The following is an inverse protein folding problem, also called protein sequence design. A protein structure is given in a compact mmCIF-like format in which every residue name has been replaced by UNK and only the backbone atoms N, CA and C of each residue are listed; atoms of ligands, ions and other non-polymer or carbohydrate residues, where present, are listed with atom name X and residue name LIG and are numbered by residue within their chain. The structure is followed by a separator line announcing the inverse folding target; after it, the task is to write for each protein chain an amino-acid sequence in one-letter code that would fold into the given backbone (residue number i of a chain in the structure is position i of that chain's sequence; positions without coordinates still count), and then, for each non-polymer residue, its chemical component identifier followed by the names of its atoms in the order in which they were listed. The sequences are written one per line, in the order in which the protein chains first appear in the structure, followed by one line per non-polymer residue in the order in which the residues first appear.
data_IF_957795988964
#
_entry.id   IF_957795988964
#
_cell.length_a   1.000
_cell.length_b   1.000
_cell.length_c   1.000
_cell.angle_alpha   90.00
_cell.angle_beta   90.00
_cell.angle_gamma   90.00
#
_symmetry.space_group_name_H-M   'P 1'
#
loop_
_entity.id
_entity.type
_entity.pdbx_description
1 polymer ?
#
# COMPACT_ATOMS: atom_id res chain seq x y z
N UNK A 1 -6.99 20.80 27.03
CA UNK A 1 -7.05 20.02 28.74
C UNK A 1 -5.54 18.87 29.01
N UNK A 2 -4.84 19.65 30.00
CA UNK A 2 -3.84 19.35 29.99
C UNK A 2 -3.71 18.50 30.69
N UNK A 3 -3.25 16.83 30.38
CA UNK A 3 -3.38 15.48 31.01
C UNK A 3 -2.59 15.71 32.56
N UNK A 4 -2.36 15.80 33.38
CA UNK A 4 -1.60 15.47 34.08
C UNK A 4 -1.80 14.18 34.49
N UNK A 5 -0.35 14.01 34.00
CA UNK A 5 0.23 12.72 34.03
C UNK A 5 0.51 12.46 35.73
N UNK A 6 -0.32 11.61 36.42
CA UNK A 6 -0.05 10.74 37.66
C UNK A 6 1.13 10.03 37.58
N UNK A 7 2.51 10.31 37.31
CA UNK A 7 3.60 9.80 37.27
C UNK A 7 3.74 8.98 38.49
N UNK A 8 3.80 7.67 38.43
CA UNK A 8 3.95 6.26 39.31
C UNK A 8 5.52 6.81 39.08
N UNK A 9 5.52 6.80 40.70
CA UNK A 9 6.99 6.64 41.24
C UNK A 9 7.93 5.70 40.51
N UNK A 10 8.85 6.43 39.56
CA UNK A 10 9.87 5.29 39.42
C UNK A 10 10.60 4.35 40.25
N UNK A 11 10.53 3.01 39.68
CA UNK A 11 10.82 2.28 40.15
C UNK A 11 12.49 2.11 40.31
N UNK A 12 13.14 1.59 41.01
CA UNK A 12 14.76 1.52 40.73
C UNK A 12 15.32 0.59 39.37
N UNK A 13 14.62 -0.25 39.42
CA UNK A 13 14.88 -1.24 38.07
C UNK A 13 14.22 -0.65 37.07
N UNK A 14 13.04 -0.24 37.11
CA UNK A 14 12.96 1.13 35.48
C UNK A 14 14.02 2.01 35.44
N UNK A 15 14.83 2.90 36.35
CA UNK A 15 15.81 4.28 36.23
C UNK A 15 17.20 2.70 35.18
N UNK A 16 17.17 1.68 35.72
CA UNK A 16 18.07 0.68 35.63
C UNK A 16 17.74 0.40 33.73
N UNK A 17 16.81 0.17 33.89
CA UNK A 17 15.94 -0.04 32.13
C UNK A 17 16.20 1.03 31.09
N UNK A 18 15.65 1.92 31.62
CA UNK A 18 16.09 3.38 30.87
C UNK A 18 17.58 3.49 30.71
N UNK A 19 18.62 3.43 31.46
CA UNK A 19 19.70 3.68 31.54
C UNK A 19 20.42 3.25 30.55
N UNK A 20 20.06 1.71 30.75
CA UNK A 20 20.29 0.39 29.91
C UNK A 20 20.17 0.42 28.37
N UNK A 21 18.57 0.93 28.24
CA UNK A 21 18.53 1.52 26.58
C UNK A 21 18.69 2.75 26.33
N UNK A 22 18.59 3.56 26.96
CA UNK A 22 18.88 5.17 26.46
C UNK A 22 20.37 5.88 25.85
N UNK A 23 21.00 5.05 27.47
CA UNK A 23 22.38 5.04 27.74
C UNK A 23 22.61 6.60 28.87
N UNK A 24 23.35 7.37 29.06
CA UNK A 24 23.59 8.19 30.10
C UNK A 24 23.10 9.63 29.82
N UNK A 25 22.83 9.52 28.83
CA UNK A 25 22.78 11.05 28.39
C UNK A 25 21.09 11.66 28.51
N UNK A 26 20.78 12.70 29.54
CA UNK A 26 19.77 13.00 30.04
C UNK A 26 18.04 13.52 28.65
N UNK A 27 18.66 14.02 27.43
CA UNK A 27 18.00 14.24 26.34
C UNK A 27 17.27 13.43 25.54
N UNK A 28 18.07 12.06 25.38
CA UNK A 28 17.63 10.83 24.70
C UNK A 28 16.74 10.36 25.68
N UNK A 29 16.23 10.78 27.37
CA UNK A 29 15.27 9.31 27.98
C UNK A 29 14.22 9.88 27.90
N UNK A 30 12.81 9.13 28.33
CA UNK A 30 11.23 9.56 27.96
C UNK A 30 10.77 10.50 28.30
N UNK A 31 10.38 11.26 27.97
CA UNK A 31 9.88 12.61 28.73
C UNK A 31 9.03 13.13 29.83
N UNK A 32 8.35 11.67 29.87
CA UNK A 32 7.77 11.91 31.33
C UNK A 32 8.24 11.13 32.43
N UNK A 33 9.22 10.36 32.01
CA UNK A 33 10.26 9.76 33.10
C UNK A 33 11.32 10.23 33.56
N UNK A 34 11.66 11.23 32.44
CA UNK A 34 13.38 12.12 32.72
C UNK A 34 13.18 12.99 33.91
N UNK A 35 12.34 13.83 34.62
CA UNK A 35 12.38 14.32 35.83
C UNK A 35 12.70 13.46 36.70
N UNK A 36 11.67 12.64 36.72
CA UNK A 36 11.76 11.45 38.02
C UNK A 36 13.16 10.61 38.19
N UNK A 37 13.51 10.41 36.74
CA UNK A 37 14.74 9.87 36.77
C UNK A 37 15.68 10.57 37.49
N UNK A 38 15.97 11.85 37.24
CA UNK A 38 17.07 12.83 37.61
C UNK A 38 17.02 12.99 39.09
N UNK A 39 15.56 13.04 39.66
CA UNK A 39 15.54 13.06 40.84
C UNK A 39 16.12 11.83 41.52
N UNK A 40 15.56 10.33 41.46
CA UNK A 40 15.88 9.05 41.60
C UNK A 40 17.99 8.97 41.29
N UNK A 41 18.30 9.59 40.80
CA UNK A 41 20.22 9.81 40.00
C UNK A 41 20.00 10.55 42.06
N UNK A 42 19.84 11.27 41.69
CA UNK A 42 20.54 12.21 43.03
C UNK A 42 20.01 11.56 43.99
N UNK A 43 19.26 10.71 44.47
CA UNK A 43 19.66 10.35 45.89
C UNK A 43 19.83 8.28 45.60
N UNK A 44 20.44 8.31 44.52
CA UNK A 44 21.20 6.64 44.53
C UNK A 44 22.72 6.55 44.03
N UNK A 45 23.53 6.42 45.13
CA UNK A 45 25.50 6.71 44.04
C UNK A 45 25.53 5.57 43.11
N UNK A 46 24.60 4.36 43.72
CA UNK A 46 24.78 3.08 42.14
C UNK A 46 24.37 3.29 41.46
N UNK A 47 22.74 4.11 40.87
CA UNK A 47 22.19 4.83 39.53
C UNK A 47 23.30 5.54 38.87
N UNK A 48 23.90 6.59 39.62
CA UNK A 48 25.24 7.19 39.65
C UNK A 48 26.21 6.67 38.84
N UNK A 49 26.57 5.83 39.25
CA UNK A 49 28.06 4.98 39.06
C UNK A 49 27.53 3.88 37.39
N UNK A 50 26.30 3.49 37.74
CA UNK A 50 25.84 2.83 35.74
C UNK A 50 26.14 3.82 35.26
N UNK A 51 25.33 5.41 35.28
CA UNK A 51 25.25 6.18 34.25
C UNK A 51 26.55 7.04 34.26
N UNK A 52 27.62 6.79 34.84
CA UNK A 52 28.98 7.20 34.74
C UNK A 52 29.75 6.15 33.51
N UNK A 53 29.56 5.13 34.20
CA UNK A 53 29.92 3.83 33.26
C UNK A 53 29.46 4.12 31.88
N UNK A 54 28.00 4.41 31.84
CA UNK A 54 27.26 4.25 30.37
C UNK A 54 28.07 5.67 29.91
N UNK A 55 28.19 6.62 30.66
CA UNK A 55 28.92 7.84 29.96
C UNK A 55 30.24 7.78 29.38
N UNK A 56 31.44 7.27 29.66
CA UNK A 56 32.52 7.02 29.35
C UNK A 56 33.06 5.89 28.82
N UNK A 57 31.73 5.06 28.09
CA UNK A 57 31.80 4.25 27.57
C UNK A 57 31.28 4.66 26.32
N UNK A 58 30.34 5.61 26.09
CA UNK A 58 29.54 6.50 24.92
C UNK A 58 31.01 6.90 24.57
N UNK A 59 31.49 7.88 25.63
CA UNK A 59 32.62 8.79 24.81
C UNK A 59 33.99 7.95 24.71
N UNK A 60 34.22 6.75 24.74
CA UNK A 60 35.07 6.11 24.15
C UNK A 60 35.14 5.52 22.56
N UNK A 61 33.35 5.36 22.58
CA UNK A 61 32.35 4.84 21.39
C UNK A 61 32.56 6.16 20.44
N UNK A 62 32.70 7.41 20.29
CA UNK A 62 32.49 8.41 19.63
C UNK A 62 33.79 8.95 19.59
N UNK A 63 34.91 8.84 20.40
CA UNK A 63 36.53 8.59 19.91
C UNK A 63 36.66 7.68 19.24
N UNK A 64 36.12 6.87 19.23
CA UNK A 64 36.58 5.57 18.12
C UNK A 64 36.13 5.70 16.85
N UNK A 65 37.07 6.16 16.17
CA UNK A 65 37.38 6.47 14.65
C UNK A 65 37.63 5.13 14.05
N UNK A 66 36.90 4.65 13.05
CA UNK A 66 36.86 2.70 12.65
C UNK A 66 37.48 3.82 11.10
N UNK A 67 38.55 2.81 10.97
CA UNK A 67 39.73 3.71 9.36
C UNK A 67 38.83 2.65 8.55
N UNK A 68 38.12 3.38 7.93
CA UNK A 68 37.16 2.58 6.72
C UNK A 68 38.48 2.49 5.53
N UNK A 69 38.74 1.01 5.72
CA UNK A 69 40.05 0.13 4.95
C UNK A 69 39.31 0.25 3.06
N UNK A 70 38.04 -0.17 3.04
CA UNK A 70 37.19 0.48 1.73
C UNK A 70 37.20 1.73 1.20
N UNK A 71 37.80 1.72 0.10
CA UNK A 71 38.04 2.64 -0.90
C UNK A 71 36.45 2.23 -1.60
N UNK A 72 35.54 3.38 -1.60
CA UNK A 72 34.23 3.65 -2.48
C UNK A 72 34.07 3.08 -3.92
N UNK A 73 35.08 3.44 -4.51
CA UNK A 73 35.98 2.60 -5.46
C UNK A 73 35.95 0.99 -6.00
N UNK A 74 36.30 0.51 -4.59
CA UNK A 74 36.91 -0.95 -4.43
C UNK A 74 35.04 -2.12 -4.44
N UNK A 75 34.22 -0.65 -3.57
CA UNK A 75 32.78 -1.34 -3.30
C UNK A 75 31.88 -1.75 -4.61
N UNK A 76 31.83 -0.07 -5.12
CA UNK A 76 31.60 -0.45 -6.36
C UNK A 76 31.52 -0.91 -7.44
N UNK A 77 33.47 -1.73 -7.43
CA UNK A 77 33.68 -2.50 -8.70
C UNK A 77 33.36 -3.80 -7.64
N UNK A 78 33.20 -4.10 -6.85
CA UNK A 78 33.11 -5.29 -6.49
C UNK A 78 31.28 -5.47 -5.77
N UNK A 79 30.70 -4.89 -6.29
CA UNK A 79 29.07 -5.25 -6.06
C UNK A 79 28.61 -5.86 -7.74
N UNK A 80 28.51 -7.28 -7.36
CA UNK A 80 27.59 -7.87 -8.44
C UNK A 80 26.63 -6.78 -9.23
N UNK A 81 27.01 -7.09 -10.64
CA UNK A 81 25.77 -6.14 -11.29
C UNK A 81 24.83 -6.66 -11.44
N UNK A 82 23.89 -6.10 -10.02
CA UNK A 82 22.76 -6.12 -10.00
C UNK A 82 21.33 -5.80 -10.95
N UNK A 83 21.01 -6.46 -11.58
CA UNK A 83 20.52 -6.53 -12.88
C UNK A 83 19.55 -5.53 -12.63
N UNK A 84 19.82 -4.17 -13.35
CA UNK A 84 19.10 -3.00 -13.37
C UNK A 84 17.44 -3.63 -13.68
N UNK A 85 16.58 -4.31 -13.06
CA UNK A 85 15.23 -4.32 -13.76
C UNK A 85 14.90 -3.43 -14.83
N UNK A 86 15.25 -3.92 -16.13
CA UNK A 86 14.66 -2.56 -17.03
C UNK A 86 12.96 -2.41 -16.76
N UNK A 87 12.92 -1.31 -16.07
CA UNK A 87 11.07 -1.25 -15.90
C UNK A 87 11.12 -0.64 -17.23
N UNK A 88 10.36 -2.27 -18.00
CA UNK A 88 9.94 -1.43 -19.36
C UNK A 88 8.71 -0.90 -19.06
N UNK A 89 8.70 0.39 -19.55
CA UNK A 89 7.14 1.61 -19.66
C UNK A 89 5.90 0.94 -20.08
N UNK A 90 6.19 -0.33 -20.78
CA UNK A 90 5.23 -1.22 -21.53
C UNK A 90 4.62 -1.96 -19.94
N UNK A 91 5.27 -2.63 -19.30
CA UNK A 91 5.20 -3.13 -17.82
C UNK A 91 4.26 -2.21 -16.72
N UNK A 92 4.66 -0.78 -17.12
CA UNK A 92 3.69 0.11 -15.90
C UNK A 92 2.62 0.94 -16.69
N UNK A 93 2.32 0.88 -17.82
CA UNK A 93 1.54 0.66 -18.44
C UNK A 93 0.51 0.08 -18.43
N UNK A 94 1.14 -1.49 -18.35
CA UNK A 94 -0.18 -2.63 -18.29
C UNK A 94 -0.32 -2.53 -17.00
N UNK A 95 0.67 -2.28 -16.10
CA UNK A 95 0.09 -2.35 -14.59
C UNK A 95 -1.13 -0.95 -13.90
N UNK A 96 -0.53 -0.45 -14.72
CA UNK A 96 -1.89 1.21 -15.00
C UNK A 96 -3.45 0.66 -15.06
N UNK A 97 -3.18 0.04 -16.22
CA UNK A 97 -4.51 0.07 -17.23
C UNK A 97 -5.11 -1.58 -16.38
N UNK A 98 -4.57 -2.62 -15.59
CA UNK A 98 -4.50 -3.77 -15.03
C UNK A 98 -4.41 -4.12 -13.83
N UNK A 99 -4.86 -3.67 -12.82
CA UNK A 99 -4.51 -3.42 -11.51
C UNK A 99 -4.99 -4.88 -11.36
N UNK A 100 -4.41 -5.79 -11.08
CA UNK A 100 -4.33 -7.70 -10.91
C UNK A 100 -4.94 -8.66 -11.79
N UNK A 101 -3.70 -9.63 -12.04
CA UNK A 101 -4.15 -10.73 -12.87
C UNK A 101 -5.40 -11.19 -12.75
N UNK A 102 -6.24 -11.12 -11.82
CA UNK A 102 -7.98 -11.56 -11.70
C UNK A 102 -8.87 -10.48 -12.44
N UNK A 103 -8.79 -9.56 -13.14
CA UNK A 103 -9.45 -8.29 -13.63
C UNK A 103 -10.38 -9.17 -14.68
N UNK A 104 -9.52 -9.49 -15.86
CA UNK A 104 -10.06 -10.14 -17.14
C UNK A 104 -10.90 -11.60 -16.71
N UNK A 105 -10.94 -12.26 -15.78
CA UNK A 105 -11.60 -12.89 -15.62
C UNK A 105 -13.33 -12.85 -15.55
N UNK A 106 -13.41 -11.72 -14.81
CA UNK A 106 -14.61 -10.93 -14.41
C UNK A 106 -15.19 -10.29 -15.88
N UNK A 107 -14.37 -9.81 -16.59
CA UNK A 107 -14.69 -8.86 -17.58
C UNK A 107 -15.47 -10.31 -19.05
N UNK A 108 -14.62 -11.56 -19.22
CA UNK A 108 -15.32 -12.28 -19.73
C UNK A 108 -16.63 -12.61 -19.54
N UNK A 109 -17.00 -12.92 -17.81
CA UNK A 109 -17.97 -13.65 -17.08
C UNK A 109 -19.14 -12.06 -17.34
N UNK A 110 -18.93 -11.09 -17.82
CA UNK A 110 -20.20 -10.09 -18.29
C UNK A 110 -20.46 -9.86 -19.90
N UNK A 111 -19.33 -10.47 -20.47
CA UNK A 111 -19.24 -10.54 -21.53
C UNK A 111 -19.75 -11.62 -22.64
N UNK A 112 -20.15 -12.44 -21.68
CA UNK A 112 -20.64 -13.68 -22.63
C UNK A 112 -22.68 -13.07 -22.22
N UNK A 113 -22.91 -13.15 -21.64
CA UNK A 113 -25.01 -12.95 -21.90
C UNK A 113 -24.59 -11.86 -22.98
N UNK A 114 -23.86 -10.66 -23.12
CA UNK A 114 -24.31 -9.40 -23.82
C UNK A 114 -24.12 -9.72 -25.59
N UNK A 115 -22.75 -10.76 -25.69
CA UNK A 115 -22.43 -11.59 -26.97
C UNK A 115 -23.63 -12.41 -27.44
N UNK A 116 -24.31 -13.18 -26.09
CA UNK A 116 -25.46 -14.45 -26.72
C UNK A 116 -26.22 -13.72 -26.91
N UNK A 117 -27.29 -12.82 -25.86
CA UNK A 117 -28.00 -11.52 -26.60
C UNK A 117 -27.93 -11.22 -28.00
N UNK A 118 -26.91 -10.76 -28.19
CA UNK A 118 -26.61 -9.74 -29.58
C UNK A 118 -26.30 -10.84 -30.56
N UNK A 119 -25.79 -12.15 -30.72
CA UNK A 119 -26.01 -13.10 -31.98
C UNK A 119 -27.53 -13.79 -31.98
N UNK A 120 -28.24 -13.72 -31.00
CA UNK A 120 -29.35 -13.93 -31.23
C UNK A 120 -30.36 -12.94 -31.60
N UNK A 121 -30.41 -12.06 -31.54
CA UNK A 121 -31.00 -10.29 -31.98
C UNK A 121 -30.54 -10.58 -33.59
N UNK A 122 -29.25 -10.65 -34.32
CA UNK A 122 -29.10 -10.74 -35.59
C UNK A 122 -29.56 -11.95 -36.30
N UNK A 123 -30.12 -12.81 -35.38
CA UNK A 123 -30.55 -14.32 -35.89
C UNK A 123 -32.00 -14.29 -36.01
N UNK A 124 -32.73 -13.80 -35.12
CA UNK A 124 -33.99 -13.83 -34.98
C UNK A 124 -34.58 -13.58 -36.74
N UNK A 125 -34.94 -14.33 -36.90
CA UNK A 125 -36.13 -14.15 -38.12
C UNK A 125 -37.06 -13.40 -38.28
N UNK A 126 -37.10 -12.93 -38.83
CA UNK A 126 -38.28 -11.62 -39.10
C UNK A 126 -39.91 -12.40 -38.72
N UNK A 127 -40.41 -11.84 -37.72
CA UNK A 127 -41.58 -12.38 -37.46
C UNK A 127 -42.95 -12.96 -38.21
N UNK A 128 -42.96 -14.23 -39.01
CA UNK A 128 -43.93 -14.91 -40.03
C UNK A 128 -45.04 -13.96 -40.30
N UNK A 129 -45.52 -13.67 -38.59
CA UNK A 129 -46.66 -12.47 -39.02
C UNK A 129 -46.45 -11.07 -39.62
N UNK A 130 -45.90 -11.13 -40.89
CA UNK A 130 -45.82 -10.03 -41.21
C UNK A 130 -47.28 -8.84 -41.93
N UNK A 131 -48.36 -8.27 -40.85
CA UNK A 131 -49.47 -7.75 -41.00
C UNK A 131 -49.43 -6.49 -41.95
N UNK A 132 -48.11 -6.15 -42.51
CA UNK A 132 -48.26 -5.08 -44.15
C UNK A 132 -48.77 -5.75 -45.16
N UNK A 133 -48.73 -7.13 -45.32
CA UNK A 133 -49.49 -7.67 -46.51
C UNK A 133 -50.89 -7.24 -46.05
N UNK A 134 -51.74 -7.62 -44.78
CA UNK A 134 -53.00 -7.54 -44.70
C UNK A 134 -53.15 -6.38 -44.21
N UNK A 135 -52.72 -4.98 -44.10
CA UNK A 135 -52.76 -3.54 -43.92
C UNK A 135 -52.76 -3.39 -45.70
N UNK A 136 -52.15 -3.73 -46.35
CA UNK A 136 -51.41 -3.08 -47.88
C UNK A 136 -53.52 -3.77 -48.82
N UNK A 137 -53.87 -4.92 -48.48
CA UNK A 137 -55.58 -5.07 -48.78
C UNK A 137 -56.12 -5.13 -48.57
N UNK A 138 -56.64 -3.95 -47.03
CA UNK A 138 -57.08 -3.22 -46.74
C UNK A 138 -57.41 -2.18 -47.18
N UNK A 139 -56.40 -1.37 -47.24
CA UNK A 139 -56.33 0.13 -47.81
C UNK A 139 -55.96 0.18 -49.17
N UNK A 140 -55.89 -0.56 -49.92
CA UNK A 140 -55.81 -1.14 -51.44
C UNK A 140 -56.43 -2.47 -52.11
N UNK A 141 -57.70 -2.60 -51.39
CA UNK A 141 -58.69 -3.39 -52.62
C UNK A 141 -58.32 -3.45 -53.73
N UNK A 142 -58.56 -4.48 -54.38
CA UNK A 142 -58.33 -4.58 -55.95
C UNK A 142 -59.22 -4.50 -56.75
N UNK A 143 -59.29 -3.49 -57.21
CA UNK A 143 -60.96 -3.18 -58.06
C UNK A 143 -61.68 -4.49 -58.75
N UNK A 144 -61.88 -5.10 -58.24
CA UNK A 144 -63.13 -6.17 -59.00
C UNK A 144 -63.29 -5.40 -60.15
N UNK A 145 -62.97 -5.65 -61.17
CA UNK A 145 -62.97 -5.16 -62.52
C UNK A 145 -64.37 -5.85 -62.73
N UNK A 146 -65.23 -5.04 -62.42
CA UNK A 146 -66.77 -5.73 -62.84
C UNK A 146 -66.72 -5.62 -64.26
N UNK A 147 -66.86 -6.50 -65.05
CA UNK A 147 -66.75 -6.62 -66.33
C UNK A 147 -68.61 -6.83 -66.57
N UNK A 148 -69.44 -6.03 -66.30
CA UNK A 148 -70.10 -5.98 -66.78
C UNK A 148 -70.31 -6.22 -68.81
N UNK A 149 -71.04 -7.11 -69.42
CA UNK A 149 -71.90 -7.36 -70.47
C UNK A 149 -72.43 -5.97 -71.34
#
# INVERSE_FOLDING_TARGET
MKKSSFQKPLSKTRAQEILNAYGADPERWPEDERQSLIQLLAQSPELQALRETGALLDGLLDEWQPKLSCSTDTLISSLPAQPRRKQNWPDQLAAFFFPGSMAWRQAILAGIPLMLGFIWGLSGEPPEDDWTETEFLIFNPPLEVITDE
#
